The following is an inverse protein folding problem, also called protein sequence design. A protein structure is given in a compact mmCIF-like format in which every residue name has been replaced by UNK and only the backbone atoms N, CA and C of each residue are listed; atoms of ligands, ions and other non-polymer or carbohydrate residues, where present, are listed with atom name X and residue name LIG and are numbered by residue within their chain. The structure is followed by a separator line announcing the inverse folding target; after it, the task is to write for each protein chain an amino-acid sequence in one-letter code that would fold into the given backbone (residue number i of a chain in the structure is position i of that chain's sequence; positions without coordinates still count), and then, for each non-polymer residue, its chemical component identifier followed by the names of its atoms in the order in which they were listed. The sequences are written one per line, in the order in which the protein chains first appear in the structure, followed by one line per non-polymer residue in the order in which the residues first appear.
data_IF_229534961102
#
_entry.id   IF_229534961102
#
_cell.length_a   1.000
_cell.length_b   1.000
_cell.length_c   1.000
_cell.angle_alpha   90.00
_cell.angle_beta   90.00
_cell.angle_gamma   90.00
#
_symmetry.space_group_name_H-M   'P 1'
#
loop_
_entity.id
_entity.type
_entity.pdbx_description
1 polymer ?
#
# COMPACT_ATOMS: atom_id res chain seq x y z
N UNK A 1 8.29 -28.10 32.33
CA UNK A 1 9.34 -26.97 31.69
C UNK A 1 8.77 -25.83 31.55
N UNK A 2 9.58 -24.26 32.31
CA UNK A 2 8.53 -22.72 31.88
C UNK A 2 9.86 -22.51 31.24
N UNK A 3 8.92 -21.94 30.30
CA UNK A 3 9.66 -20.44 29.54
C UNK A 3 9.39 -19.23 30.06
N UNK A 4 10.50 -18.78 30.53
CA UNK A 4 10.42 -17.03 31.20
C UNK A 4 10.73 -16.08 30.57
N UNK A 5 9.74 -15.40 29.84
CA UNK A 5 9.72 -13.80 29.58
C UNK A 5 11.02 -13.66 29.75
N UNK A 6 11.75 -12.96 29.21
CA UNK A 6 13.06 -12.12 29.36
C UNK A 6 11.99 -10.46 28.81
N UNK A 7 12.60 -10.00 29.93
CA UNK A 7 11.94 -8.71 29.93
C UNK A 7 12.88 -7.56 28.57
N UNK A 8 12.62 -7.47 27.72
CA UNK A 8 13.35 -6.29 26.95
C UNK A 8 13.41 -4.86 27.20
N UNK A 9 14.43 -4.70 28.12
CA UNK A 9 14.52 -3.61 28.60
C UNK A 9 14.64 -2.52 27.37
N UNK A 10 14.08 -1.48 27.27
CA UNK A 10 13.96 0.28 26.89
C UNK A 10 15.46 0.31 25.86
N UNK A 11 15.47 0.49 24.96
CA UNK A 11 16.57 0.64 24.02
C UNK A 11 16.00 1.95 23.87
N UNK A 12 17.23 3.55 24.27
CA UNK A 12 17.05 4.61 24.05
C UNK A 12 17.36 4.61 22.19
N UNK A 13 16.43 4.94 22.40
CA UNK A 13 16.22 5.75 20.76
C UNK A 13 16.70 7.09 20.35
N UNK A 14 18.06 6.86 20.16
CA UNK A 14 18.89 7.84 19.25
C UNK A 14 18.11 8.19 18.32
N UNK A 15 17.38 9.79 18.25
CA UNK A 15 16.67 10.23 17.08
C UNK A 15 17.87 11.05 15.99
N UNK A 16 18.27 10.38 15.28
CA UNK A 16 18.83 10.12 14.56
C UNK A 16 18.16 11.24 13.10
N UNK A 17 18.17 12.44 13.41
CA UNK A 17 17.43 13.51 12.53
C UNK A 17 18.30 13.25 11.03
N UNK A 18 16.63 13.04 10.04
CA UNK A 18 16.74 12.63 8.67
C UNK A 18 17.39 14.40 8.16
N UNK A 19 18.34 13.55 7.47
CA UNK A 19 19.28 14.74 6.92
C UNK A 19 18.69 16.06 6.12
N UNK A 20 17.31 15.91 5.77
CA UNK A 20 16.13 16.12 4.85
C UNK A 20 15.06 17.15 5.38
N UNK A 21 15.41 18.34 5.17
CA UNK A 21 13.96 19.32 5.43
C UNK A 21 12.95 18.64 4.40
N UNK A 22 12.21 17.89 4.86
CA UNK A 22 10.68 17.37 4.35
C UNK A 22 9.98 18.56 4.77
N UNK A 23 9.07 19.16 3.78
CA UNK A 23 7.99 19.92 4.44
C UNK A 23 7.13 18.89 5.38
N UNK A 24 6.55 19.71 6.57
CA UNK A 24 6.30 19.24 7.84
C UNK A 24 4.89 18.44 7.71
N UNK A 25 4.11 18.54 6.61
CA UNK A 25 3.33 18.00 6.32
C UNK A 25 2.72 17.10 5.05
N UNK A 26 4.07 16.43 4.88
CA UNK A 26 3.92 15.58 3.59
C UNK A 26 4.02 13.83 4.24
N UNK A 27 3.82 13.52 4.24
CA UNK A 27 3.51 11.66 4.52
C UNK A 27 5.04 11.14 3.34
N UNK A 28 5.49 10.22 3.44
CA UNK A 28 5.67 9.25 2.45
C UNK A 28 6.01 7.95 3.05
N UNK A 29 5.27 7.43 2.35
CA UNK A 29 5.08 5.95 2.86
C UNK A 29 5.22 4.61 1.57
N UNK A 30 6.15 3.90 2.11
CA UNK A 30 6.45 2.65 1.93
C UNK A 30 5.17 1.74 1.55
N UNK A 31 4.59 1.02 0.41
CA UNK A 31 3.97 -0.41 0.44
C UNK A 31 4.68 -1.36 -0.55
N UNK A 32 5.07 -1.97 0.66
CA UNK A 32 5.86 -3.01 0.64
C UNK A 32 5.09 -4.61 1.06
N UNK A 33 5.86 -5.48 0.59
CA UNK A 33 5.19 -6.98 1.01
C UNK A 33 6.31 -7.95 1.19
N UNK A 34 6.63 -8.93 1.58
CA UNK A 34 7.36 -9.80 1.77
C UNK A 34 6.82 -11.11 0.45
N UNK A 35 6.20 -11.08 -0.05
CA UNK A 35 5.76 -11.80 -1.37
C UNK A 35 4.97 -10.95 -2.82
N UNK A 36 5.30 -12.05 -3.46
CA UNK A 36 5.46 -10.91 -4.80
C UNK A 36 3.29 -11.52 -4.87
N UNK A 37 2.67 -10.67 -6.30
CA UNK A 37 1.36 -10.75 -5.80
C UNK A 37 0.30 -11.01 -4.85
N UNK A 38 0.89 -10.05 -3.88
CA UNK A 38 -0.22 -9.94 -2.54
C UNK A 38 -0.79 -8.56 -3.03
N UNK A 39 -0.70 -8.02 -3.76
CA UNK A 39 -1.26 -6.74 -4.49
C UNK A 39 -1.02 -5.75 -3.94
N UNK A 40 0.65 -5.31 -3.76
CA UNK A 40 1.09 -3.86 -3.23
C UNK A 40 0.94 -2.91 -4.84
N UNK A 41 1.22 -2.85 -5.51
CA UNK A 41 1.04 -2.17 -6.58
C UNK A 41 -0.93 -1.80 -7.05
N UNK A 42 -1.56 -2.79 -6.47
CA UNK A 42 -3.02 -2.63 -6.98
C UNK A 42 -3.35 -1.51 -5.44
N UNK A 43 -3.33 -1.67 -4.22
CA UNK A 43 -2.94 -1.17 -3.44
C UNK A 43 -2.76 0.51 -3.40
N UNK A 44 -1.56 0.45 -3.93
CA UNK A 44 -0.44 1.70 -4.00
C UNK A 44 -1.85 2.63 -5.46
N UNK A 45 -2.15 2.05 -6.50
CA UNK A 45 -2.91 2.83 -7.18
C UNK A 45 -4.86 3.14 -7.01
N UNK A 46 -5.08 2.16 -6.22
CA UNK A 46 -6.59 2.76 -5.23
C UNK A 46 -6.44 3.35 -4.04
N UNK A 47 -5.10 3.15 -3.20
CA UNK A 47 -5.21 4.43 -2.12
C UNK A 47 -4.92 5.72 -2.27
N UNK A 48 -4.13 5.98 -3.86
CA UNK A 48 -3.75 7.12 -4.55
C UNK A 48 -5.07 7.72 -5.06
N UNK A 49 -5.29 7.43 -5.96
CA UNK A 49 -7.20 7.27 -6.23
C UNK A 49 -8.06 8.02 -4.73
N UNK A 50 -7.83 7.30 -4.09
CA UNK A 50 -8.96 7.28 -3.19
C UNK A 50 -8.69 8.67 -1.80
N UNK A 51 -7.56 9.02 -2.12
CA UNK A 51 -6.69 9.91 -1.56
C UNK A 51 -7.01 11.20 -2.12
N UNK A 52 -6.44 11.14 -3.46
CA UNK A 52 -6.57 11.91 -4.33
C UNK A 52 -8.15 12.52 -4.03
N UNK A 53 -9.38 11.95 -4.34
CA UNK A 53 -10.51 11.86 -4.48
C UNK A 53 -10.91 12.78 -2.78
N UNK A 54 -10.51 12.81 -2.06
CA UNK A 54 -10.04 13.42 -0.86
C UNK A 54 -10.07 14.68 -0.70
N UNK A 55 -9.04 15.44 -1.61
CA UNK A 55 -8.67 16.22 -2.03
C UNK A 55 -7.48 16.47 -1.63
N UNK A 56 -5.85 15.15 -0.88
CA UNK A 56 -5.13 15.49 -1.32
C UNK A 56 -4.53 14.95 -2.61
N UNK A 57 -3.21 16.18 -2.35
CA UNK A 57 -2.37 15.99 -3.62
C UNK A 57 -1.63 15.24 -3.51
N UNK A 58 -1.55 13.75 -4.12
CA UNK A 58 -1.16 12.89 -3.95
C UNK A 58 -0.18 12.12 -5.07
N UNK A 59 1.22 11.82 -4.70
CA UNK A 59 1.75 10.82 -6.10
C UNK A 59 2.30 10.02 -5.55
N UNK A 60 1.82 9.00 -6.88
CA UNK A 60 2.68 7.26 -6.52
C UNK A 60 3.59 7.40 -7.25
N UNK A 61 4.78 6.96 -6.82
CA UNK A 61 6.02 6.34 -7.17
C UNK A 61 6.40 5.29 -7.58
N UNK A 62 6.20 4.85 -8.88
CA UNK A 62 6.64 3.35 -9.39
C UNK A 62 8.23 3.00 -8.64
N UNK A 63 8.42 2.49 -7.73
CA UNK A 63 10.06 1.96 -7.49
C UNK A 63 10.04 0.38 -7.89
N UNK A 64 9.38 -0.61 -9.00
CA UNK A 64 9.89 -1.34 -8.89
C UNK A 64 10.50 -1.05 -10.88
N UNK A 65 11.47 -0.97 -10.86
CA UNK A 65 12.25 -1.00 -12.34
C UNK A 65 12.47 -1.95 -12.64
N UNK A 66 12.06 -3.29 -12.29
CA UNK A 66 11.63 -4.50 -13.21
C UNK A 66 10.65 -4.67 -13.83
N UNK A 67 9.71 -4.51 -13.48
CA UNK A 67 8.46 -4.95 -13.88
C UNK A 67 7.41 -4.01 -14.24
N UNK A 68 7.41 -2.42 -13.70
CA UNK A 68 7.06 -1.64 -14.67
C UNK A 68 5.40 -1.85 -14.35
N UNK A 69 4.62 -1.98 -13.20
CA UNK A 69 3.24 -2.28 -13.40
C UNK A 69 2.05 -0.79 -12.92
N UNK A 70 2.61 -0.22 -12.30
CA UNK A 70 1.69 1.27 -11.70
C UNK A 70 1.33 2.04 -12.83
N UNK A 71 2.09 2.01 -14.07
CA UNK A 71 1.38 3.09 -15.18
C UNK A 71 0.43 2.43 -16.11
N UNK A 72 0.43 0.84 -16.18
CA UNK A 72 -0.67 0.08 -16.63
C UNK A 72 -2.09 0.14 -15.51
N UNK A 73 -1.64 -0.03 -14.02
CA UNK A 73 -2.96 0.13 -13.60
C UNK A 73 -3.89 1.38 -13.30
N UNK A 74 -3.11 2.39 -13.22
CA UNK A 74 -3.46 3.78 -13.78
C UNK A 74 -3.99 4.47 -15.19
N UNK A 75 -3.56 3.54 -16.31
CA UNK A 75 -4.45 3.80 -18.02
C UNK A 75 -3.29 4.84 -18.42
N UNK A 76 -1.84 5.33 -17.92
CA UNK A 76 -1.56 6.40 -17.83
C UNK A 76 -0.11 5.99 -19.12
N UNK A 77 0.05 4.59 -19.22
CA UNK A 77 1.51 4.03 -20.01
C UNK A 77 1.64 4.57 -21.47
N UNK A 78 0.62 5.07 -21.73
CA UNK A 78 0.73 5.93 -23.36
C UNK A 78 0.59 7.58 -22.91
N UNK A 79 0.87 7.86 -22.34
CA UNK A 79 1.30 9.18 -21.58
C UNK A 79 2.57 9.23 -21.10
N UNK A 80 3.53 8.56 -20.66
CA UNK A 80 5.26 8.59 -20.23
C UNK A 80 6.26 8.78 -21.31
N UNK A 81 6.38 10.20 -21.55
CA UNK A 81 7.55 10.55 -21.74
C UNK A 81 9.12 10.34 -20.88
N UNK A 82 9.27 11.19 -20.15
CA UNK A 82 10.26 11.22 -19.20
C UNK A 82 10.05 10.23 -17.66
N UNK A 83 10.54 9.41 -16.95
CA UNK A 83 10.27 9.24 -16.18
C UNK A 83 11.54 9.49 -14.84
N UNK A 84 11.48 8.74 -13.70
CA UNK A 84 12.39 9.01 -12.37
C UNK A 84 14.13 8.81 -13.19
N UNK A 85 14.27 8.08 -14.22
CA UNK A 85 15.50 8.01 -14.58
C UNK A 85 16.21 9.49 -15.56
N UNK A 86 15.15 10.18 -15.81
CA UNK A 86 16.05 10.98 -16.96
C UNK A 86 15.72 12.57 -15.98
N UNK A 87 14.75 12.31 -14.97
CA UNK A 87 15.09 13.67 -13.46
C UNK A 87 16.61 13.17 -13.08
N UNK A 88 17.29 11.80 -12.47
CA UNK A 88 18.18 11.86 -11.67
C UNK A 88 19.56 12.00 -12.61
N UNK A 89 19.21 11.82 -14.14
CA UNK A 89 20.21 11.97 -15.05
C UNK A 89 20.16 13.49 -15.48
N UNK A 90 19.26 14.54 -14.77
CA UNK A 90 19.08 16.01 -15.08
C UNK A 90 18.63 16.01 -16.76
N UNK A 91 18.48 15.34 -17.36
CA UNK A 91 17.85 15.27 -18.94
C UNK A 91 16.47 16.11 -19.10
N UNK A 92 15.80 16.11 -17.88
CA UNK A 92 14.33 16.17 -18.02
C UNK A 92 14.02 17.12 -16.73
N UNK A 93 13.23 18.21 -16.14
CA UNK A 93 12.87 18.40 -14.60
C UNK A 93 11.39 17.30 -14.01
N UNK A 94 11.36 17.91 -13.12
CA UNK A 94 10.29 16.68 -12.45
C UNK A 94 8.95 16.90 -12.75
N UNK A 95 8.86 18.09 -13.24
CA UNK A 95 7.21 18.22 -13.74
C UNK A 95 7.37 17.84 -15.15
N UNK A 96 8.20 17.62 -15.73
CA UNK A 96 8.14 17.08 -17.10
C UNK A 96 7.70 15.10 -16.36
N UNK A 97 8.34 14.91 -16.13
CA UNK A 97 8.40 13.47 -15.70
C UNK A 97 7.14 12.79 -15.18
N UNK A 98 6.36 13.92 -14.10
CA UNK A 98 5.18 13.83 -13.87
C UNK A 98 3.86 13.86 -14.61
N UNK A 99 3.76 12.30 -14.42
CA UNK A 99 2.37 11.83 -15.26
C UNK A 99 0.84 12.46 -14.21
N UNK A 100 0.03 13.60 -14.96
CA UNK A 100 -1.33 14.03 -14.18
C UNK A 100 -2.45 12.92 -14.28
N UNK A 101 -3.36 12.24 -13.33
CA UNK A 101 -4.25 11.29 -13.76
C UNK A 101 -4.88 12.38 -14.65
N UNK A 102 -6.29 10.92 -15.51
CA UNK A 102 -6.65 11.87 -16.43
C UNK A 102 -8.17 12.62 -15.75
N UNK A 103 -8.43 11.15 -14.63
CA UNK A 103 -10.32 11.59 -14.44
C UNK A 103 -9.50 12.38 -13.34
N UNK A 104 -8.87 12.16 -12.00
CA UNK A 104 -7.98 12.43 -10.91
C UNK A 104 -6.40 13.51 -10.83
N UNK A 105 -7.34 14.97 -10.96
CA UNK A 105 -5.99 15.74 -11.11
C UNK A 105 -5.58 15.87 -9.75
N UNK A 106 -5.75 15.28 -9.04
CA UNK A 106 -4.88 15.92 -7.97
C UNK A 106 -3.71 14.59 -7.70
N UNK A 107 -4.51 13.13 -8.56
CA UNK A 107 -3.37 11.86 -8.38
C UNK A 107 -1.80 12.50 -9.53
N UNK A 108 -0.56 11.79 -9.41
CA UNK A 108 -0.04 12.08 -10.40
C UNK A 108 0.49 10.82 -9.75
N UNK A 109 1.70 10.17 -11.12
CA UNK A 109 2.56 9.33 -11.26
C UNK A 109 3.58 9.79 -12.06
N UNK A 110 5.32 9.03 -10.96
CA UNK A 110 6.14 9.48 -11.49
C UNK A 110 6.59 7.66 -12.21
N UNK A 111 6.75 7.71 -13.27
CA UNK A 111 6.89 6.17 -13.77
C UNK A 111 8.57 5.44 -13.03
N UNK A 112 8.51 4.46 -12.89
CA UNK A 112 10.16 4.16 -12.81
C UNK A 112 10.70 3.80 -13.64
N UNK A 113 11.92 4.09 -13.98
CA UNK A 113 13.20 4.18 -15.25
C UNK A 113 13.23 2.82 -15.94
N UNK A 114 14.44 2.80 -17.05
CA UNK A 114 14.61 1.79 -17.59
C UNK A 114 15.21 0.66 -16.61
N UNK A 115 14.99 -0.83 -16.26
CA UNK A 115 15.28 -1.94 -15.51
C UNK A 115 16.75 -1.57 -15.29
N UNK A 116 17.78 -1.46 -16.46
CA UNK A 116 18.92 -1.37 -16.02
C UNK A 116 19.49 0.04 -14.93
N UNK A 117 18.57 0.63 -14.72
CA UNK A 117 18.83 1.86 -13.56
C UNK A 117 19.06 0.79 -11.99
N UNK A 118 18.60 -0.09 -12.09
CA UNK A 118 18.85 -0.90 -10.98
C UNK A 118 20.21 -1.29 -10.71
N UNK A 119 20.98 -0.96 -11.91
CA UNK A 119 22.29 -1.11 -11.77
C UNK A 119 23.21 -0.42 -11.21
N UNK A 120 22.77 0.85 -10.98
CA UNK A 120 23.49 1.96 -10.58
C UNK A 120 22.58 2.61 -9.26
N UNK A 121 21.21 2.77 -9.50
CA UNK A 121 20.25 3.50 -8.71
C UNK A 121 20.98 3.40 -6.74
N UNK A 122 21.37 4.38 -6.73
CA UNK A 122 21.71 4.30 -5.13
C UNK A 122 20.87 4.67 -4.10
N UNK A 123 20.51 4.54 -2.83
CA UNK A 123 19.32 5.25 -1.76
C UNK A 123 19.79 6.44 -1.85
N UNK A 124 20.67 7.38 -1.72
CA UNK A 124 20.82 8.72 -2.40
C UNK A 124 19.47 9.40 -3.27
N UNK A 125 19.89 8.61 -4.20
CA UNK A 125 18.90 8.65 -5.82
C UNK A 125 17.69 8.50 -5.13
N UNK A 126 17.22 7.83 -4.72
CA UNK A 126 15.81 7.93 -4.17
C UNK A 126 15.34 8.79 -2.98
N UNK A 127 15.94 8.91 -2.26
CA UNK A 127 16.16 10.64 -1.08
C UNK A 127 15.47 11.47 -1.97
N UNK A 128 16.36 11.75 -3.46
CA UNK A 128 16.58 13.20 -3.76
C UNK A 128 15.04 13.63 -4.54
N UNK A 129 14.52 12.23 -5.32
CA UNK A 129 13.36 11.96 -6.12
C UNK A 129 12.72 12.37 -5.00
N UNK A 130 12.71 11.49 -3.97
CA UNK A 130 11.40 11.79 -2.66
C UNK A 130 11.31 13.27 -2.15
N UNK A 131 12.41 13.75 -1.97
CA UNK A 131 13.09 15.01 -1.83
C UNK A 131 12.15 16.10 -2.40
N UNK A 132 12.43 16.40 -3.67
CA UNK A 132 11.86 17.06 -4.99
C UNK A 132 10.19 16.94 -4.62
N UNK A 133 9.76 15.90 -4.79
CA UNK A 133 8.70 15.45 -4.14
C UNK A 133 7.73 16.54 -3.31
N UNK A 134 8.22 16.25 -1.88
CA UNK A 134 7.90 16.77 -0.71
C UNK A 134 7.74 18.18 -0.90
N UNK A 135 7.89 18.97 -1.77
CA UNK A 135 7.74 20.41 -2.21
C UNK A 135 6.52 20.86 -2.60
N UNK A 136 5.71 19.31 -3.01
CA UNK A 136 4.64 19.71 -4.14
C UNK A 136 2.70 18.79 -3.62
N UNK A 137 3.57 18.09 -2.95
CA UNK A 137 2.26 16.63 -2.62
C UNK A 137 2.50 16.99 -1.44
N UNK A 138 1.05 16.21 -0.50
CA UNK A 138 0.83 16.18 0.04
C UNK A 138 0.87 14.30 0.88
N UNK A 139 1.09 13.71 0.25
CA UNK A 139 1.38 12.05 -0.30
C UNK A 139 2.22 11.87 -1.11
N UNK A 140 3.06 11.03 -0.91
CA UNK A 140 4.30 9.90 -1.46
C UNK A 140 4.01 9.26 -1.39
N UNK A 141 3.04 8.59 -2.16
CA UNK A 141 3.05 6.70 -1.75
C UNK A 141 4.48 6.02 -2.85
N UNK A 142 4.92 5.20 -2.14
CA UNK A 142 6.20 4.55 -2.83
C UNK A 142 5.78 2.99 -2.90
N UNK A 143 5.70 2.43 -4.58
CA UNK A 143 5.19 1.08 -4.56
C UNK A 143 6.58 0.66 -4.99
N UNK A 144 6.94 -0.46 -3.93
CA UNK A 144 7.88 -1.24 -3.53
C UNK A 144 8.06 -2.40 -4.28
N UNK A 145 9.10 -2.90 -5.02
CA UNK A 145 9.86 -4.10 -5.53
C UNK A 145 8.90 -5.60 -4.41
N UNK A 146 8.90 -6.85 -5.12
CA UNK A 146 8.69 -7.64 -4.08
C UNK A 146 9.57 -8.45 -3.20
N UNK A 147 9.94 -8.64 -2.17
CA UNK A 147 11.25 -8.89 -1.28
C UNK A 147 11.76 -7.96 -1.08
N UNK A 148 13.32 -8.50 -0.65
CA UNK A 148 13.60 -7.65 0.34
C UNK A 148 15.44 -6.94 0.10
N UNK A 149 15.65 -7.26 -1.34
CA UNK A 149 16.66 -6.81 -1.86
C UNK A 149 16.68 -5.54 -2.32
N UNK A 150 17.88 -5.11 -3.61
CA UNK A 150 18.44 -3.75 -3.13
C UNK A 150 16.70 -2.99 -3.88
N UNK A 151 16.36 -2.99 -4.63
CA UNK A 151 15.25 -2.71 -5.01
C UNK A 151 14.32 -1.95 -3.43
N UNK A 152 13.86 -2.86 -2.62
CA UNK A 152 13.57 -2.79 -1.23
C UNK A 152 14.17 -1.89 -0.18
N UNK A 153 15.87 -1.83 -0.51
CA UNK A 153 16.53 -1.09 0.75
C UNK A 153 16.16 0.70 -0.04
N UNK A 154 16.83 0.51 -1.56
CA UNK A 154 16.38 2.37 -2.27
C UNK A 154 14.99 2.83 -1.95
N UNK A 155 13.79 1.88 -1.75
CA UNK A 155 12.37 2.66 -1.44
C UNK A 155 12.04 2.33 -0.11
N UNK A 156 12.92 1.73 0.98
CA UNK A 156 12.82 1.58 2.14
C UNK A 156 13.68 3.33 2.57
N UNK A 157 14.88 3.58 1.77
CA UNK A 157 15.93 4.80 2.44
C UNK A 157 15.08 5.92 2.71
N UNK A 158 14.00 6.26 1.63
CA UNK A 158 13.51 7.34 0.66
C UNK A 158 12.34 7.59 2.11
N UNK A 159 11.69 6.73 2.59
CA UNK A 159 10.74 5.86 3.42
C UNK A 159 10.43 6.93 5.07
N UNK A 160 9.45 7.08 5.39
CA UNK A 160 9.51 7.29 6.72
C UNK A 160 8.18 6.62 7.21
N UNK A 161 6.94 6.02 6.54
CA UNK A 161 6.03 5.12 7.25
C UNK A 161 6.13 3.89 6.16
N UNK A 162 5.56 3.32 6.60
CA UNK A 162 5.53 2.03 6.07
C UNK A 162 3.73 1.32 5.77
N UNK A 163 3.48 0.27 4.68
CA UNK A 163 2.02 -0.03 4.82
C UNK A 163 2.52 -1.73 4.26
N UNK A 164 2.65 -2.79 5.54
CA UNK A 164 2.60 -3.51 5.19
C UNK A 164 1.70 -4.42 4.68
N UNK A 165 1.46 -5.03 3.07
CA UNK A 165 0.37 -5.26 2.47
C UNK A 165 0.60 -6.78 2.73
N UNK A 166 -0.26 -7.93 2.85
CA UNK A 166 0.13 -9.51 3.06
C UNK A 166 -1.24 -9.97 2.92
N UNK A 167 -1.77 -11.59 2.49
CA UNK A 167 -2.58 -12.00 2.37
C UNK A 167 -2.88 -12.88 3.59
N UNK A 168 -4.04 -13.15 4.08
CA UNK A 168 -4.06 -14.48 5.01
C UNK A 168 -3.63 -15.96 4.88
N UNK A 169 -2.74 -15.97 4.11
CA UNK A 169 -1.65 -17.31 3.94
C UNK A 169 -1.08 -17.23 5.03
N UNK A 170 -0.37 -18.64 5.12
CA UNK A 170 0.81 -18.67 6.44
C UNK A 170 1.72 -18.01 5.73
N UNK A 171 2.34 -18.75 4.60
CA UNK A 171 3.59 -18.58 4.07
C UNK A 171 3.73 -16.93 3.68
N UNK A 172 2.54 -16.46 3.13
CA UNK A 172 3.00 -14.68 3.18
C UNK A 172 2.86 -13.72 4.35
N UNK A 173 2.16 -14.59 5.49
CA UNK A 173 2.24 -13.95 6.70
C UNK A 173 3.35 -14.00 6.98
N UNK A 174 4.46 -15.30 6.86
CA UNK A 174 5.47 -15.21 7.47
C UNK A 174 6.76 -14.17 6.82
N UNK A 175 6.34 -14.17 5.75
CA UNK A 175 7.18 -13.01 4.67
C UNK A 175 7.38 -11.93 5.10
N UNK A 176 5.99 -11.40 5.56
CA UNK A 176 5.40 -10.16 5.65
C UNK A 176 6.43 -10.29 7.47
N UNK A 177 6.38 -10.86 7.96
CA UNK A 177 7.03 -10.73 9.72
C UNK A 177 8.76 -10.03 8.86
N UNK A 178 9.38 -11.13 8.16
CA UNK A 178 10.32 -10.56 7.83
C UNK A 178 10.51 -9.33 7.01
N UNK A 179 9.98 -8.89 6.47
CA UNK A 179 10.02 -7.32 5.91
C UNK A 179 9.32 -6.53 6.99
N UNK A 180 8.68 -6.73 8.36
CA UNK A 180 8.67 -6.05 9.36
C UNK A 180 10.02 -5.49 10.59
N UNK A 181 10.77 -7.07 10.34
CA UNK A 181 11.95 -6.75 10.97
C UNK A 181 13.13 -6.07 10.38
N UNK A 182 13.21 -5.73 8.82
CA UNK A 182 13.80 -4.88 8.04
C UNK A 182 13.39 -3.66 8.16
N UNK A 183 12.21 -3.20 8.20
CA UNK A 183 11.45 -2.33 8.50
C UNK A 183 12.06 -1.64 9.67
N UNK A 184 11.82 -2.09 10.98
CA UNK A 184 12.05 -1.87 12.09
C UNK A 184 13.76 -1.13 12.40
N UNK A 185 13.98 -2.25 11.31
CA UNK A 185 16.00 -2.27 11.45
C UNK A 185 16.44 -0.87 10.59
N UNK A 186 15.59 -0.67 9.81
CA UNK A 186 15.71 0.94 9.14
C UNK A 186 15.34 2.07 9.78
N UNK A 187 14.57 1.65 11.33
CA UNK A 187 14.33 3.15 11.55
C UNK A 187 12.58 3.40 10.76
N UNK A 188 11.89 2.97 10.06
CA UNK A 188 10.59 3.02 9.71
C UNK A 188 9.68 2.73 10.37
N UNK A 189 9.17 3.96 10.93
CA UNK A 189 7.55 4.13 11.75
C UNK A 189 7.07 5.34 11.74
N UNK A 190 5.86 5.17 11.50
CA UNK A 190 5.04 4.19 12.51
C UNK A 190 4.48 2.84 10.50
N UNK A 191 4.43 1.82 10.72
CA UNK A 191 4.42 0.84 10.26
C UNK A 191 3.13 0.14 10.89
N UNK A 192 1.61 -0.38 9.73
CA UNK A 192 0.54 -0.25 9.47
C UNK A 192 0.82 -1.58 8.47
N UNK A 193 -0.33 -2.08 9.21
CA UNK A 193 -0.94 -3.37 8.50
C UNK A 193 -1.75 -3.26 7.54
N UNK A 194 -2.35 -4.08 6.03
CA UNK A 194 -3.27 -4.60 4.79
C UNK A 194 -3.14 -5.93 4.74
N UNK A 195 -4.25 -5.97 5.19
CA UNK A 195 -4.64 -7.55 4.78
C UNK A 195 -5.76 -7.75 3.85
N UNK A 196 -4.98 -7.79 2.28
CA UNK A 196 -5.77 -8.44 1.19
C UNK A 196 -6.04 -9.48 0.97
N UNK A 197 -7.36 -10.08 -0.13
CA UNK A 197 -8.10 -11.16 -0.35
C UNK A 197 -8.49 -11.91 0.67
N UNK A 198 -9.10 -10.99 1.62
CA UNK A 198 -9.85 -11.70 2.80
C UNK A 198 -11.21 -12.27 2.30
N UNK A 199 -11.34 -14.38 2.81
CA UNK A 199 -12.31 -14.65 1.68
C UNK A 199 -13.22 -14.86 3.78
N UNK A 200 -14.33 -14.47 3.56
CA UNK A 200 -15.24 -14.78 4.76
C UNK A 200 -15.31 -16.22 4.91
N UNK A 201 -15.36 -16.73 3.91
CA UNK A 201 -16.34 -18.23 3.83
C UNK A 201 -15.08 -18.94 4.70
N UNK A 202 -13.70 -18.55 3.64
CA UNK A 202 -12.80 -19.95 4.02
C UNK A 202 -12.05 -19.26 5.39
N UNK A 203 -12.55 -18.16 6.40
CA UNK A 203 -12.42 -18.21 7.66
C UNK A 203 -13.37 -18.56 8.70
N UNK A 204 -14.63 -18.71 8.20
CA UNK A 204 -15.39 -19.09 8.93
C UNK A 204 -15.25 -21.05 8.90
N UNK A 205 -14.60 -21.41 7.63
CA UNK A 205 -14.30 -23.11 7.41
C UNK A 205 -13.52 -23.14 8.41
N UNK A 206 -12.47 -22.06 8.87
CA UNK A 206 -11.14 -22.28 9.09
C UNK A 206 -10.07 -22.85 8.36
N UNK A 207 -10.25 -22.67 7.01
CA UNK A 207 -9.20 -22.62 5.91
C UNK A 207 -8.41 -22.09 5.71
N UNK A 208 -8.24 -20.51 6.57
CA UNK A 208 -7.45 -19.31 5.82
C UNK A 208 -7.45 -18.58 7.40
N UNK A 209 -5.94 -17.97 7.29
CA UNK A 209 -6.04 -17.33 9.19
C UNK A 209 -7.50 -15.97 9.41
N UNK A 210 -7.44 -16.27 10.51
CA UNK A 210 -8.56 -14.92 10.89
C UNK A 210 -7.61 -13.65 10.68
N UNK A 211 -9.16 -12.43 10.88
CA UNK A 211 -7.68 -11.16 10.88
C UNK A 211 -7.39 -11.49 12.31
N UNK A 212 -7.73 -12.13 13.05
CA UNK A 212 -7.29 -11.67 14.32
C UNK A 212 -5.31 -12.82 14.81
N UNK A 213 -6.01 -13.52 13.99
CA UNK A 213 -4.74 -14.86 13.70
C UNK A 213 -3.65 -13.67 13.18
N UNK A 214 -3.81 -13.41 12.34
CA UNK A 214 -2.66 -12.25 11.79
C UNK A 214 -2.07 -10.93 12.28
N UNK A 215 -3.07 -10.53 13.00
CA UNK A 215 -2.13 -9.58 13.78
C UNK A 215 -1.40 -9.76 15.01
N UNK A 216 -2.46 -10.52 15.35
CA UNK A 216 -1.37 -11.41 16.76
C UNK A 216 -0.20 -11.44 16.11
N UNK A 217 0.35 -12.63 15.44
CA UNK A 217 1.46 -13.36 14.43
C UNK A 217 2.10 -11.57 14.44
N UNK A 218 2.02 -11.42 13.50
CA UNK A 218 2.83 -9.05 13.39
C UNK A 218 2.63 -8.46 13.98
N UNK A 219 1.80 -8.24 15.24
CA UNK A 219 1.56 -7.42 16.10
C UNK A 219 1.75 -6.11 15.41
N UNK A 220 1.22 -6.07 14.70
CA UNK A 220 1.13 -4.13 13.71
C UNK A 220 -0.30 -3.92 13.97
N UNK A 221 -0.29 -2.65 13.81
CA UNK A 221 -1.96 -2.05 14.19
C UNK A 221 -2.69 -2.12 12.56
N UNK A 222 -3.87 -2.93 12.17
CA UNK A 222 -4.63 -3.32 11.22
C UNK A 222 -5.14 -1.92 10.81
N UNK A 223 -4.56 -1.35 9.46
CA UNK A 223 -4.93 0.07 8.75
C UNK A 223 -6.48 -0.49 8.23
N UNK A 224 -6.26 -1.39 7.42
CA UNK A 224 -7.54 -1.77 7.04
C UNK A 224 -7.65 -3.29 6.40
N UNK A 225 -8.87 -4.02 6.13
CA UNK A 225 -8.96 -5.30 4.84
C UNK A 225 -8.91 -4.66 4.01
N UNK A 226 -9.34 -5.81 2.41
CA UNK A 226 -9.17 -5.91 1.35
C UNK A 226 -10.26 -7.08 1.04
N UNK A 227 -11.64 -7.16 1.05
CA UNK A 227 -11.96 -8.31 0.68
C UNK A 227 -11.89 -9.07 -0.93
N UNK A 228 -11.63 -10.22 -1.25
CA UNK A 228 -11.39 -10.86 -2.65
C UNK A 228 -12.55 -10.41 -3.48
N UNK A 229 -12.41 -9.68 -4.49
CA UNK A 229 -13.14 -9.17 -5.42
C UNK A 229 -13.01 -9.56 -6.82
N UNK A 230 -13.51 -9.93 -7.36
CA UNK A 230 -13.09 -10.49 -9.00
C UNK A 230 -12.85 -9.28 -9.52
N UNK A 231 -13.70 -7.99 -9.43
CA UNK A 231 -13.99 -6.80 -9.90
C UNK A 231 -12.49 -6.21 -10.20
N UNK A 232 -11.98 -6.27 -9.20
CA UNK A 232 -10.25 -5.89 -8.98
C UNK A 232 -9.76 -6.40 -10.08
N UNK A 233 -9.87 -7.45 -10.31
CA UNK A 233 -8.95 -8.42 -12.44
C UNK A 233 -9.43 -7.58 -12.93
N UNK A 234 -10.88 -7.21 -12.78
CA UNK A 234 -11.68 -6.33 -14.24
C UNK A 234 -11.18 -4.92 -14.39
N UNK A 235 -10.66 -4.15 -13.29
CA UNK A 235 -10.40 -2.99 -13.50
C UNK A 235 -8.91 -3.03 -13.29
N UNK A 236 -8.12 -4.04 -13.09
CA UNK A 236 -7.00 -4.00 -13.48
C UNK A 236 -6.68 -4.25 -14.81
N UNK A 237 -7.04 -5.10 -15.25
CA UNK A 237 -6.43 -5.00 -16.79
C UNK A 237 -7.83 -4.09 -17.49
N UNK A 238 -8.31 -3.43 -17.57
CA UNK A 238 -8.91 -2.16 -18.17
C UNK A 238 -7.70 -0.86 -17.94
N UNK A 239 -6.30 -1.00 -17.14
CA UNK A 239 -6.42 0.02 -16.22
C UNK A 239 -6.94 1.29 -15.57
N UNK A 240 -8.31 1.29 -15.13
CA UNK A 240 -8.93 1.65 -14.41
C UNK A 240 -8.73 0.95 -13.07
N UNK A 241 -7.85 1.84 -11.96
CA UNK A 241 -8.35 1.45 -10.37
C UNK A 241 -9.68 1.64 -10.19
N UNK A 242 -10.27 0.32 -9.02
CA UNK A 242 -11.79 0.39 -8.71
C UNK A 242 -11.98 1.49 -8.22
N UNK A 243 -11.08 1.99 -7.66
CA UNK A 243 -12.31 3.07 -6.44
C UNK A 243 -12.04 4.18 -7.35
N UNK A 244 -11.97 4.14 -8.62
CA UNK A 244 -12.48 5.14 -9.81
C UNK A 244 -13.74 4.78 -10.55
N UNK A 245 -14.13 3.45 -10.61
CA UNK A 245 -15.04 3.30 -11.45
C UNK A 245 -16.18 2.34 -10.62
N UNK A 246 -15.73 1.62 -9.61
CA UNK A 246 -16.71 0.91 -8.94
C UNK A 246 -17.36 1.20 -7.47
N UNK A 247 -17.69 2.23 -7.20
CA UNK A 247 -17.97 2.95 -5.70
C UNK A 247 -18.61 1.94 -5.11
N UNK A 248 -19.52 1.29 -5.47
CA UNK A 248 -20.31 -0.37 -4.83
C UNK A 248 -19.88 -1.67 -4.19
N UNK A 249 -18.30 -1.52 -4.99
CA UNK A 249 -17.84 -2.99 -4.54
C UNK A 249 -17.06 -2.79 -3.00
N UNK A 250 -17.28 -4.33 -2.64
CA UNK A 250 -16.61 -4.37 -1.50
C UNK A 250 -15.28 -3.75 -1.60
N UNK A 251 -14.40 -4.27 -2.42
CA UNK A 251 -13.18 -3.96 -2.13
C UNK A 251 -12.67 -2.50 -2.33
N UNK A 252 -13.37 -2.06 -3.19
CA UNK A 252 -13.47 -0.34 -3.55
C UNK A 252 -13.97 0.46 -2.18
N UNK A 253 -14.88 0.00 -1.74
CA UNK A 253 -14.99 0.31 -0.34
C UNK A 253 -13.59 -0.03 0.90
N UNK A 254 -13.37 -1.18 0.77
CA UNK A 254 -11.97 -0.90 1.48
C UNK A 254 -10.91 -0.01 1.62
N UNK A 255 -10.50 -0.02 -0.07
CA UNK A 255 -9.38 1.03 -0.20
C UNK A 255 -9.86 2.29 -0.01
N UNK A 256 -11.57 2.74 -0.02
CA UNK A 256 -11.84 4.43 0.37
C UNK A 256 -11.78 4.65 1.48
N UNK A 257 -12.10 3.14 2.69
CA UNK A 257 -11.67 3.20 4.11
C UNK A 257 -10.34 3.66 4.82
N UNK A 258 -9.85 2.45 3.69
CA UNK A 258 -8.37 2.60 3.95
C UNK A 258 -7.56 3.92 4.25
N UNK A 259 -7.58 4.60 3.11
CA UNK A 259 -7.66 6.09 2.68
C UNK A 259 -8.15 6.88 4.17
N UNK A 260 -9.53 6.88 4.37
CA UNK A 260 -9.69 7.61 5.54
C UNK A 260 -8.98 7.42 6.82
N UNK A 261 -9.00 6.01 7.22
CA UNK A 261 -8.38 5.82 8.10
C UNK A 261 -7.01 6.82 8.25
N UNK A 262 -6.46 6.44 7.06
CA UNK A 262 -4.86 6.93 6.75
C UNK A 262 -4.56 8.54 6.88
N UNK A 263 -5.94 9.25 6.40
CA UNK A 263 -6.58 10.32 6.94
C UNK A 263 -6.09 11.14 8.15
N UNK A 264 -6.40 9.90 9.25
CA UNK A 264 -6.83 9.56 10.84
C UNK A 264 -8.31 10.02 11.02
N UNK A 265 -9.58 9.39 9.84
CA UNK A 265 -10.78 9.53 10.52
C UNK A 265 -11.06 8.16 10.86
N UNK A 266 -11.51 8.35 12.39
CA UNK A 266 -12.71 6.57 12.61
C UNK A 266 -13.67 6.44 12.04
N UNK A 267 -13.13 5.32 10.77
CA UNK A 267 -13.94 4.31 10.67
C UNK A 267 -13.60 3.22 10.83
N UNK A 268 -14.80 2.55 11.37
CA UNK A 268 -15.16 0.82 11.47
C UNK A 268 -14.67 -0.06 10.72
N UNK A 269 -13.43 -0.68 10.96
CA UNK A 269 -12.97 -1.90 10.25
C UNK A 269 -14.12 -2.75 9.36
N UNK A 270 -14.30 -2.76 8.01
CA UNK A 270 -15.22 -4.07 7.65
C UNK A 270 -15.47 -5.21 8.13
N UNK A 271 -16.27 -5.81 8.28
CA UNK A 271 -16.06 -7.03 9.53
C UNK A 271 -16.84 -8.29 8.27
N UNK A 272 -15.53 -9.27 8.01
CA UNK A 272 -16.12 -9.84 6.66
C UNK A 272 -17.01 -10.69 7.70
N UNK A 273 -17.55 -11.18 8.39
CA UNK A 273 -18.68 -12.03 8.37
C UNK A 273 -20.17 -11.37 8.39
N UNK A 274 -19.89 -10.07 8.40
CA UNK A 274 -21.24 -8.93 7.63
C UNK A 274 -21.73 -9.18 5.99
N UNK A 275 -20.30 -9.13 5.75
CA UNK A 275 -20.31 -8.97 4.32
C UNK A 275 -20.54 -10.33 2.83
N UNK A 276 -19.94 -11.46 3.84
CA UNK A 276 -20.06 -12.35 3.67
C UNK A 276 -21.50 -13.11 2.98
N UNK A 277 -22.53 -12.04 3.70
CA UNK A 277 -24.11 -13.02 3.57
C UNK A 277 -24.68 -12.33 2.36
N UNK A 278 -25.08 -12.96 1.34
CA UNK A 278 -25.81 -11.87 0.19
C UNK A 278 -26.96 -12.11 0.75
N UNK A 279 -27.62 -11.12 -0.12
CA UNK A 279 -29.13 -10.55 0.21
C UNK A 279 -29.98 -11.63 0.39
N UNK A 280 -29.80 -13.07 -0.12
CA UNK A 280 -30.49 -14.01 -0.28
C UNK A 280 -30.19 -14.69 1.54
N UNK A 281 -29.19 -14.57 2.20
CA UNK A 281 -29.31 -15.00 3.38
C UNK A 281 -30.21 -13.65 4.28
N UNK A 282 -29.96 -12.63 4.14
CA UNK A 282 -30.45 -10.90 4.67
C UNK A 282 -32.17 -11.18 4.33
N UNK A 283 -32.53 -12.17 3.22
CA UNK A 283 -33.72 -12.24 3.39
C UNK A 283 -34.34 -13.87 4.08
N UNK A 284 -33.31 -14.69 4.02
CA UNK A 284 -34.07 -16.09 4.43
C UNK A 284 -34.25 -15.45 6.06
N UNK A 285 -33.28 -14.73 6.71
CA UNK A 285 -33.22 -14.27 8.24
C UNK A 285 -34.47 -13.76 8.67
N UNK A 286 -34.48 -12.45 7.66
CA UNK A 286 -36.02 -11.43 7.55
C UNK A 286 -37.56 -12.41 7.70
N UNK A 287 -36.88 -13.69 6.77
CA UNK A 287 -38.23 -14.43 7.04
C UNK A 287 -38.45 -15.38 7.88
N UNK A 288 -36.90 -15.62 8.71
CA UNK A 288 -37.87 -17.11 10.08
C UNK A 288 -37.66 -15.88 11.11
N UNK A 289 -37.68 -14.85 11.69
CA UNK A 289 -37.86 -13.47 12.47
C UNK A 289 -40.02 -12.97 12.59
N UNK A 290 -40.64 -13.89 11.13
CA UNK A 290 -41.63 -13.28 10.96
C UNK A 290 -42.94 -14.69 11.47
N UNK A 291 -42.17 -15.55 12.17
CA UNK A 291 -42.86 -16.89 12.49
C UNK A 291 -42.84 -17.22 14.24
N UNK A 292 -43.40 -16.13 14.59
CA UNK A 292 -43.50 -16.57 16.01
C UNK A 292 -44.95 -15.08 16.59
#
# INVERSE_FOLDING_TARGET
MSWKLGHFTNAHYNSRTSKWPVSPNTRIILICSGKGGVGKTTLTANLGIALARKGAKTVVLDADFGLRNLDLLLGLENRIVYTAQEVLEESCRLEQALVKHKQEPNLALLPAGNPRMLEWLKPDDMQRIVKMLTKQFDYVLIDCPAGVEDGFKNAASASKEAIVITTPEVSAVRDADRVIGLLNTNGISPIQLVLNRVRPKMIASQEMLSVDDVTDILALPLLGLVLEDEQVIVSTNRGEPLTLTSSNSPAARCYSNIACRLQGEEIPLIDPAKEGKGLRDRFRRLMQTKIF
#
